data_IF_860953896640
#
_entry.id   IF_860953896640
#
_cell.length_a   1.000
_cell.length_b   1.000
_cell.length_c   1.000
_cell.angle_alpha   90.00
_cell.angle_beta   90.00
_cell.angle_gamma   90.00
#
_symmetry.space_group_name_H-M   'P 1'
#
loop_
_entity.id
_entity.type
_entity.pdbx_description
1 polymer ?
#
# COMPACT_ATOMS: atom_id res chain seq x y z
N UNK A 1 -15.26 -2.50 31.19
CA UNK A 1 -13.63 -3.51 30.97
C UNK A 1 -13.27 -2.60 29.35
N UNK A 2 -14.00 -2.62 28.23
CA UNK A 2 -13.84 -3.07 26.35
C UNK A 2 -12.99 -1.66 26.50
N UNK A 3 -13.36 -0.34 27.01
CA UNK A 3 -12.55 0.77 26.94
C UNK A 3 -11.19 0.83 27.59
N UNK A 4 -11.27 0.39 28.65
CA UNK A 4 -10.11 0.63 29.24
C UNK A 4 -9.04 -0.65 28.93
N UNK A 5 -9.22 -1.54 28.47
CA UNK A 5 -8.69 -2.27 27.67
C UNK A 5 -8.05 -1.69 25.97
N UNK A 6 -8.97 -0.88 25.57
CA UNK A 6 -8.51 0.05 24.28
C UNK A 6 -7.70 1.22 24.89
N UNK A 7 -7.57 1.82 25.67
CA UNK A 7 -6.46 2.58 26.15
C UNK A 7 -5.33 1.96 26.79
N UNK A 8 -5.32 0.96 27.17
CA UNK A 8 -4.02 0.42 28.14
C UNK A 8 -4.28 0.79 29.60
N UNK A 9 -5.31 0.74 30.48
CA UNK A 9 -5.42 1.62 31.87
C UNK A 9 -5.78 0.17 32.40
N UNK A 10 -4.69 -0.74 32.69
CA UNK A 10 -4.33 -1.55 33.58
C UNK A 10 -5.03 -1.50 35.29
N UNK A 11 -4.96 0.02 35.71
CA UNK A 11 -5.02 0.31 36.68
C UNK A 11 -6.72 0.18 36.83
N UNK A 12 -6.97 0.42 35.65
CA UNK A 12 -8.81 1.10 35.52
C UNK A 12 -9.42 -0.43 35.98
N UNK A 13 -8.65 -1.36 35.12
CA UNK A 13 -9.35 -2.68 34.44
C UNK A 13 -9.10 -3.74 36.00
N UNK A 14 -8.19 -3.18 36.92
CA UNK A 14 -7.63 -4.41 38.28
C UNK A 14 -9.39 -3.38 38.88
N UNK A 15 -9.26 -2.24 39.34
CA UNK A 15 -10.25 -1.41 39.60
C UNK A 15 -11.91 -1.58 39.51
N UNK A 16 -11.76 -2.29 38.49
CA UNK A 16 -13.53 -2.30 37.35
C UNK A 16 -13.39 -3.84 37.80
N UNK A 17 -12.29 -4.77 38.27
CA UNK A 17 -12.68 -5.99 38.36
C UNK A 17 -13.20 -6.37 39.87
N UNK A 18 -12.64 -5.61 40.62
CA UNK A 18 -12.51 -5.63 42.11
C UNK A 18 -14.06 -5.05 42.55
N UNK A 19 -14.55 -3.83 41.59
CA UNK A 19 -15.81 -3.06 42.09
C UNK A 19 -16.58 -3.04 41.48
N UNK A 20 -16.54 -4.08 39.82
CA UNK A 20 -17.72 -3.92 39.47
C UNK A 20 -17.56 -5.63 39.06
N UNK A 21 -19.06 -6.18 38.77
CA UNK A 21 -18.61 -7.17 38.53
C UNK A 21 -19.05 -7.56 37.20
N UNK A 22 -18.31 -7.06 36.34
CA UNK A 22 -18.21 -7.06 34.87
C UNK A 22 -17.18 -7.81 33.97
N UNK A 23 -17.85 -8.74 33.18
CA UNK A 23 -17.54 -10.30 32.74
C UNK A 23 -16.10 -9.68 31.76
N UNK A 24 -15.46 -10.55 31.51
CA UNK A 24 -14.38 -9.85 30.46
C UNK A 24 -14.92 -11.03 29.30
N UNK A 25 -14.82 -10.62 28.32
CA UNK A 25 -14.48 -11.92 26.52
C UNK A 25 -13.57 -11.30 25.88
N UNK A 26 -13.64 -12.56 24.78
CA UNK A 26 -12.66 -12.15 23.78
C UNK A 26 -12.51 -10.81 23.14
N UNK A 27 -13.64 -10.25 22.99
CA UNK A 27 -13.09 -8.54 22.66
C UNK A 27 -12.38 -7.82 23.28
N UNK A 28 -12.70 -7.75 24.72
CA UNK A 28 -11.66 -7.35 25.66
C UNK A 28 -10.18 -7.58 25.27
N UNK A 29 -9.54 -8.71 24.95
CA UNK A 29 -8.90 -9.34 24.82
C UNK A 29 -8.25 -8.94 23.40
N UNK A 30 -9.21 -8.95 22.65
CA UNK A 30 -8.31 -8.12 20.99
C UNK A 30 -8.53 -6.41 20.97
N UNK A 31 -9.00 -6.05 22.03
CA UNK A 31 -8.80 -4.59 22.03
C UNK A 31 -7.05 -4.09 22.77
N UNK A 32 -7.15 -4.94 23.67
CA UNK A 32 -5.66 -4.88 23.86
C UNK A 32 -4.62 -5.14 23.29
N UNK A 33 -4.71 -6.63 22.19
CA UNK A 33 -3.85 -6.59 21.66
C UNK A 33 -3.74 -5.74 20.55
N UNK A 34 -5.00 -5.27 20.16
CA UNK A 34 -4.90 -3.84 18.81
C UNK A 34 -4.28 -2.84 19.46
N UNK A 35 -4.45 -2.72 20.89
CA UNK A 35 -3.72 -1.15 20.82
C UNK A 35 -1.82 -1.37 21.73
N UNK A 36 -1.61 -2.69 21.74
CA UNK A 36 -0.52 -3.33 22.08
C UNK A 36 -0.08 -3.32 23.28
N UNK A 37 -0.68 -3.19 24.33
CA UNK A 37 -0.98 -3.33 25.82
C UNK A 37 -0.57 -4.47 26.48
N UNK A 38 0.40 -5.19 26.28
CA UNK A 38 1.17 -6.59 26.43
C UNK A 38 0.72 -6.89 28.42
N UNK A 39 0.91 -5.94 29.14
CA UNK A 39 0.52 -5.89 30.54
C UNK A 39 -0.84 -6.54 30.92
N UNK A 40 -1.63 -5.72 29.68
CA UNK A 40 -2.96 -5.78 29.88
C UNK A 40 -3.36 -7.27 28.90
N UNK A 41 -2.83 -7.40 28.31
CA UNK A 41 -2.94 -8.90 27.53
C UNK A 41 -2.50 -10.14 28.60
N UNK A 42 -1.42 -10.27 29.08
CA UNK A 42 -0.95 -10.66 30.22
C UNK A 42 -2.10 -10.73 31.53
N UNK A 43 -2.40 -10.12 31.78
CA UNK A 43 -3.23 -9.73 33.04
C UNK A 43 -4.82 -10.54 32.66
N UNK A 44 -5.20 -10.02 31.34
CA UNK A 44 -6.28 -10.37 31.24
C UNK A 44 -6.45 -11.89 31.21
N UNK A 45 -5.27 -12.47 30.15
CA UNK A 45 -5.12 -14.07 30.59
C UNK A 45 -4.83 -14.75 31.66
N UNK A 46 -4.37 -14.10 32.77
CA UNK A 46 -4.25 -14.51 34.00
C UNK A 46 -5.45 -14.75 34.90
N UNK A 47 -6.50 -13.66 34.74
CA UNK A 47 -7.56 -13.77 35.71
C UNK A 47 -8.58 -14.57 34.69
N UNK A 48 -8.92 -14.88 33.68
CA UNK A 48 -9.76 -14.67 32.58
C UNK A 48 -9.46 -16.04 32.01
N UNK A 49 -10.49 -16.98 31.95
CA UNK A 49 -10.65 -18.17 30.67
C UNK A 49 -10.96 -17.81 29.46
N UNK A 50 -9.61 -16.75 28.78
CA UNK A 50 -10.06 -16.49 27.04
C UNK A 50 -9.91 -17.56 26.30
N UNK A 51 -11.09 -17.43 25.72
CA UNK A 51 -11.17 -19.11 24.62
C UNK A 51 -10.23 -18.87 24.01
N UNK A 52 -9.69 -20.04 23.04
CA UNK A 52 -8.55 -19.98 22.06
C UNK A 52 -8.24 -18.87 21.27
N UNK A 53 -6.50 -18.84 21.35
CA UNK A 53 -5.95 -17.86 21.00
C UNK A 53 -5.59 -17.90 19.67
N UNK A 54 -6.62 -17.59 18.92
CA UNK A 54 -6.38 -17.99 17.09
C UNK A 54 -5.25 -16.97 16.38
N UNK A 55 -5.21 -17.40 15.29
CA UNK A 55 -4.10 -17.01 14.30
C UNK A 55 -4.62 -15.44 13.81
N UNK A 56 -5.55 -15.23 14.10
CA UNK A 56 -6.55 -13.62 13.54
C UNK A 56 -5.92 -12.82 14.55
N UNK A 57 -5.68 -13.14 16.00
CA UNK A 57 -4.78 -12.47 17.09
C UNK A 57 -3.47 -12.15 17.01
N UNK A 58 -2.17 -13.37 16.18
CA UNK A 58 -1.39 -13.28 15.99
C UNK A 58 -0.99 -12.31 14.74
N UNK A 59 -2.03 -12.62 13.79
CA UNK A 59 -2.39 -12.01 12.78
C UNK A 59 -2.15 -10.15 12.71
N UNK A 60 -3.41 -9.91 13.99
CA UNK A 60 -3.36 -8.44 14.14
C UNK A 60 -2.41 -7.66 15.06
N UNK A 61 -1.65 -8.64 15.94
CA UNK A 61 -0.79 -7.82 16.54
C UNK A 61 0.83 -8.17 15.71
N UNK A 62 0.87 -9.00 14.64
CA UNK A 62 1.82 -8.56 13.86
C UNK A 62 1.85 -7.56 13.18
N UNK A 63 0.54 -7.38 12.23
CA UNK A 63 0.20 -5.91 11.26
C UNK A 63 0.13 -4.81 11.94
N UNK A 64 -0.20 -5.00 13.25
CA UNK A 64 -0.14 -3.64 13.97
C UNK A 64 1.31 -3.12 14.88
N UNK A 65 1.93 -4.09 14.45
CA UNK A 65 3.69 -3.72 15.01
C UNK A 65 3.61 -4.33 16.54
N UNK A 66 3.52 -5.41 16.87
CA UNK A 66 3.38 -4.95 18.44
C UNK A 66 3.83 -6.43 18.68
N UNK A 67 5.38 -6.20 18.69
CA UNK A 67 6.38 -7.05 18.90
C UNK A 67 6.09 -7.88 20.28
N UNK A 68 6.11 -7.05 21.22
CA UNK A 68 5.99 -8.06 22.33
C UNK A 68 4.89 -8.94 22.59
N UNK A 69 3.57 -8.30 21.77
CA UNK A 69 2.46 -8.81 21.57
C UNK A 69 2.63 -10.41 20.89
N UNK A 70 3.45 -10.61 20.12
CA UNK A 70 3.71 -10.96 18.94
C UNK A 70 4.25 -12.40 19.48
N UNK A 71 5.49 -11.95 20.26
CA UNK A 71 6.43 -12.85 21.42
C UNK A 71 5.27 -13.95 22.76
N UNK A 72 4.64 -13.08 22.90
CA UNK A 72 3.49 -12.97 24.33
C UNK A 72 2.46 -14.49 23.63
N UNK A 73 2.05 -13.95 22.25
CA UNK A 73 1.28 -15.37 21.77
C UNK A 73 1.82 -16.71 21.32
N UNK A 74 3.35 -16.00 20.74
CA UNK A 74 3.83 -17.51 20.32
C UNK A 74 3.63 -18.38 21.75
N UNK A 75 4.59 -17.80 22.88
CA UNK A 75 4.52 -18.24 24.31
C UNK A 75 3.57 -19.29 24.81
N UNK A 76 2.29 -18.38 24.39
CA UNK A 76 1.79 -18.97 24.70
C UNK A 76 0.52 -19.96 24.30
N UNK A 77 1.14 -20.40 23.05
CA UNK A 77 0.66 -21.80 22.05
C UNK A 77 -0.82 -21.43 21.09
N UNK A 78 -0.30 -20.23 20.92
CA UNK A 78 -1.14 -18.69 20.15
C UNK A 78 -1.04 -20.04 18.67
N UNK A 79 -1.96 -20.51 17.33
CA UNK A 79 -1.99 -20.76 16.20
C UNK A 79 -1.67 -19.79 15.46
N UNK A 80 -1.01 -19.91 13.88
CA UNK A 80 -0.33 -19.17 13.38
C UNK A 80 -0.84 -19.12 12.12
N UNK A 81 -0.65 -18.62 10.91
CA UNK A 81 -0.49 -18.20 9.44
C UNK A 81 0.09 -17.39 8.89
N UNK A 82 0.44 -17.66 7.78
CA UNK A 82 0.92 -17.09 6.75
C UNK A 82 0.56 -15.41 6.45
N UNK A 83 -0.70 -15.16 7.07
CA UNK A 83 -1.17 -13.88 6.82
C UNK A 83 -1.04 -13.40 8.28
N UNK A 84 -0.16 -13.63 9.45
CA UNK A 84 0.88 -12.69 10.28
C UNK A 84 2.19 -11.91 9.81
N UNK A 85 2.88 -12.77 9.12
CA UNK A 85 3.73 -12.31 8.30
C UNK A 85 3.69 -11.65 6.94
N UNK A 86 2.54 -11.53 6.18
CA UNK A 86 2.10 -10.78 5.34
C UNK A 86 1.57 -9.73 5.80
N UNK A 87 0.48 -9.83 7.02
CA UNK A 87 0.57 -8.44 7.26
C UNK A 87 1.46 -7.68 8.17
N UNK A 88 2.87 -7.81 8.65
CA UNK A 88 3.65 -7.59 9.12
C UNK A 88 4.55 -6.53 7.84
N UNK A 89 4.56 -7.61 6.95
CA UNK A 89 5.32 -6.92 5.51
C UNK A 89 4.67 -5.87 4.91
N UNK A 90 2.76 -5.82 4.86
CA UNK A 90 1.92 -5.31 4.29
C UNK A 90 2.62 -3.57 5.25
N UNK A 91 2.66 -3.33 6.63
CA UNK A 91 2.63 -2.57 7.53
C UNK A 91 4.15 -2.23 7.92
N UNK A 92 5.25 -2.75 7.14
CA UNK A 92 6.85 -2.71 7.35
C UNK A 92 7.78 -2.86 8.45
N UNK A 93 6.42 -3.80 9.18
CA UNK A 93 7.26 -4.34 10.28
C UNK A 93 8.34 -5.49 10.02
N UNK A 94 9.57 -5.18 9.63
CA UNK A 94 10.46 -5.78 9.66
C UNK A 94 10.62 -6.86 10.42
N UNK A 95 11.18 -5.96 11.71
CA UNK A 95 11.54 -6.64 13.17
C UNK A 95 10.80 -7.95 13.35
N UNK A 96 8.88 -7.93 13.27
CA UNK A 96 8.37 -8.78 13.24
C UNK A 96 8.49 -10.12 11.74
N UNK A 97 9.08 -9.95 10.94
CA UNK A 97 8.36 -10.54 10.21
C UNK A 97 10.17 -11.44 10.18
N UNK A 98 10.99 -10.94 10.62
CA UNK A 98 12.24 -11.56 10.85
C UNK A 98 12.36 -12.57 12.38
N UNK A 99 11.32 -11.79 13.34
CA UNK A 99 10.83 -12.69 14.47
C UNK A 99 10.39 -14.07 14.12
N UNK A 100 9.15 -13.88 13.40
CA UNK A 100 8.16 -15.04 12.85
C UNK A 100 8.87 -16.05 11.92
N UNK A 101 9.86 -15.36 10.99
CA UNK A 101 10.52 -16.33 10.02
C UNK A 101 11.40 -17.21 11.08
N UNK A 102 12.21 -16.90 12.42
CA UNK A 102 12.90 -17.50 13.07
C UNK A 102 12.55 -18.41 13.83
N UNK A 103 11.12 -17.80 14.51
CA UNK A 103 10.58 -19.13 15.72
C UNK A 103 8.92 -19.50 15.00
N UNK A 104 9.11 -19.41 13.84
CA UNK A 104 7.63 -19.84 12.89
C UNK A 104 7.78 -20.69 11.71
N UNK A 105 7.21 -21.85 11.71
CA UNK A 105 7.30 -22.64 10.56
C UNK A 105 6.09 -21.99 9.29
N UNK A 106 5.00 -21.08 10.03
CA UNK A 106 4.27 -21.05 8.47
C UNK A 106 4.65 -19.69 7.51
N UNK A 107 5.67 -19.52 7.76
CA UNK A 107 5.89 -18.76 6.35
C UNK A 107 5.54 -17.14 5.91
N UNK A 108 5.28 -17.44 4.88
CA UNK A 108 4.15 -15.78 4.02
C UNK A 108 4.36 -16.51 2.99
N UNK A 109 3.16 -15.74 2.21
CA UNK A 109 2.52 -16.13 0.64
C UNK A 109 3.23 -14.62 -0.19
N UNK A 110 3.04 -14.93 -1.31
CA UNK A 110 3.19 -13.79 -2.11
C UNK A 110 3.42 -12.42 -2.10
N UNK A 111 1.67 -12.46 -1.04
CA UNK A 111 1.04 -11.40 -0.35
C UNK A 111 2.23 -9.87 -0.03
N UNK A 112 3.50 -10.92 1.19
CA UNK A 112 4.26 -10.34 1.57
C UNK A 112 5.07 -9.51 1.16
N UNK A 113 5.46 -9.90 -0.04
CA UNK A 113 5.97 -9.15 -1.10
C UNK A 113 4.99 -8.07 -1.72
N UNK A 114 4.30 -8.39 -2.51
CA UNK A 114 2.97 -7.78 -3.29
C UNK A 114 2.69 -6.65 -2.06
N UNK A 115 2.36 -7.13 -1.29
CA UNK A 115 1.97 -5.63 -0.54
C UNK A 115 2.93 -4.88 0.42
N UNK A 116 4.08 -5.74 0.67
CA UNK A 116 5.70 -4.38 1.15
C UNK A 116 5.53 -3.59 0.10
N UNK A 117 5.52 -4.05 -1.42
CA UNK A 117 5.66 -3.19 -2.12
C UNK A 117 4.64 -2.17 -2.76
N UNK A 118 3.22 -2.57 -2.24
CA UNK A 118 2.24 -1.76 -2.57
C UNK A 118 2.16 -0.58 -1.69
N UNK A 119 2.87 -0.72 -0.34
CA UNK A 119 3.31 0.28 0.52
C UNK A 119 4.16 0.95 0.50
N UNK A 120 5.15 0.24 -0.23
CA UNK A 120 6.44 1.43 0.07
C UNK A 120 7.98 0.73 0.69
N UNK A 121 7.55 -0.32 1.71
CA UNK A 121 8.41 -0.72 2.18
C UNK A 121 9.39 -1.39 1.89
N UNK A 122 10.52 -1.09 1.13
CA UNK A 122 11.77 -1.66 0.61
C UNK A 122 12.75 -2.49 1.40
N UNK A 123 12.86 -2.40 2.39
CA UNK A 123 13.88 -2.52 3.34
C UNK A 123 12.79 -4.00 3.51
N UNK A 124 11.78 -4.20 3.31
CA UNK A 124 11.02 -5.53 3.96
C UNK A 124 11.09 -6.14 2.38
N UNK A 125 10.89 -5.68 1.43
CA UNK A 125 10.88 -6.67 -0.10
C UNK A 125 11.53 -6.68 0.26
N UNK A 126 13.27 -6.12 -0.22
CA UNK A 126 14.91 -6.78 0.04
C UNK A 126 14.86 -7.77 0.91
N UNK A 127 14.70 -7.55 1.91
CA UNK A 127 14.73 -8.65 3.30
C UNK A 127 14.27 -10.04 2.54
N UNK A 128 12.68 -9.78 2.29
CA UNK A 128 11.85 -10.70 1.77
C UNK A 128 12.67 -11.68 0.95
N UNK A 129 13.27 -10.38 -0.29
CA UNK A 129 13.87 -11.28 -1.48
C UNK A 129 15.03 -12.07 -1.54
N UNK A 130 15.61 -11.86 -0.71
CA UNK A 130 16.97 -12.57 -0.08
C UNK A 130 16.70 -13.32 1.14
N UNK A 131 15.74 -13.75 1.58
CA UNK A 131 15.20 -14.75 2.95
C UNK A 131 14.13 -15.76 2.66
N UNK A 132 13.03 -15.62 1.42
CA UNK A 132 12.46 -16.04 1.20
C UNK A 132 11.86 -16.66 -0.02
N UNK A 133 11.52 -18.10 -0.58
CA UNK A 133 11.03 -18.18 -1.77
C UNK A 133 10.09 -18.18 -2.48
N UNK A 134 8.80 -17.32 -1.73
CA UNK A 134 7.66 -17.18 -2.26
C UNK A 134 7.92 -16.19 -3.48
N UNK A 135 8.90 -15.18 -3.20
CA UNK A 135 8.37 -14.03 -4.30
C UNK A 135 7.60 -13.11 -4.33
N UNK A 136 7.43 -12.90 -5.54
CA UNK A 136 5.68 -12.39 -5.56
C UNK A 136 5.37 -12.50 -7.29
N UNK A 137 4.27 -11.37 -7.65
CA UNK A 137 3.54 -11.24 -8.98
C UNK A 137 3.84 -10.28 -9.84
N UNK A 138 3.20 -9.95 -10.79
CA UNK A 138 3.46 -8.25 -11.52
C UNK A 138 2.62 -7.73 -10.83
N UNK A 139 1.50 -7.92 -9.53
CA UNK A 139 0.94 -7.08 -9.06
C UNK A 139 2.41 -5.97 -7.73
N UNK A 140 2.98 -7.35 -7.45
CA UNK A 140 3.90 -5.80 -7.05
C UNK A 140 4.22 -4.91 -7.30
N UNK A 141 5.14 -4.88 -8.74
CA UNK A 141 5.49 -3.27 -9.35
C UNK A 141 4.03 -2.67 -9.57
N UNK A 142 3.29 -3.23 -10.30
CA UNK A 142 2.17 -2.39 -10.96
C UNK A 142 1.05 -1.90 -9.36
N UNK A 143 1.50 -2.37 -8.36
CA UNK A 143 1.11 -1.51 -6.91
C UNK A 143 2.16 -0.38 -6.18
N UNK A 144 3.37 -1.33 -6.31
CA UNK A 144 3.97 0.22 -6.55
C UNK A 144 4.13 1.12 -6.87
N UNK A 145 3.75 1.09 -8.57
CA UNK A 145 3.51 2.04 -9.50
C UNK A 145 2.53 3.28 -9.13
N UNK A 146 1.30 2.20 -8.80
CA UNK A 146 0.14 2.85 -8.23
C UNK A 146 0.01 3.59 -7.24
N UNK A 147 1.10 3.84 -6.20
CA UNK A 147 1.10 4.17 -4.75
C UNK A 147 2.38 4.91 -5.16
N UNK A 148 3.30 5.25 -6.16
CA UNK A 148 3.91 6.55 -6.45
C UNK A 148 5.17 5.97 -5.52
N UNK A 149 5.51 4.89 -5.59
CA UNK A 149 6.97 3.83 -4.88
C UNK A 149 7.42 3.90 -5.75
N UNK A 150 8.32 5.03 -6.08
CA UNK A 150 9.61 4.77 -7.19
C UNK A 150 10.58 3.72 -7.04
N UNK A 151 11.43 3.84 -5.65
CA UNK A 151 12.23 3.05 -5.21
C UNK A 151 12.23 1.73 -5.39
N UNK A 152 10.99 1.54 -4.68
CA UNK A 152 10.69 -0.04 -4.94
C UNK A 152 9.95 -0.43 -6.40
N UNK A 153 9.75 0.70 -7.21
CA UNK A 153 9.25 -0.18 -8.82
C UNK A 153 10.83 -0.58 -9.07
N UNK A 154 11.65 0.50 -8.72
CA UNK A 154 13.50 0.84 -9.88
C UNK A 154 14.19 -0.79 -9.28
N UNK A 155 13.75 -1.08 -7.55
CA UNK A 155 14.48 -2.20 -7.32
C UNK A 155 13.82 -3.72 -8.06
N UNK A 156 12.53 -3.42 -7.82
CA UNK A 156 12.00 -4.65 -8.47
C UNK A 156 12.34 -4.62 -9.72
N UNK A 157 11.93 -4.41 -10.66
CA UNK A 157 13.19 -3.84 -12.18
C UNK A 157 13.80 -4.49 -12.07
N UNK A 158 15.03 -4.27 -11.33
CA UNK A 158 16.13 -4.37 -11.43
C UNK A 158 16.37 -5.96 -10.48
N UNK A 159 15.87 -6.60 -9.53
CA UNK A 159 15.76 -7.82 -9.20
C UNK A 159 15.06 -9.04 -9.45
N UNK A 160 14.01 -9.08 -9.68
CA UNK A 160 12.99 -9.65 -9.95
C UNK A 160 12.53 -9.81 -11.43
N UNK A 161 12.05 -11.04 -11.99
CA UNK A 161 11.68 -11.35 -13.62
C UNK A 161 10.38 -11.42 -13.70
N UNK A 162 9.12 -11.53 -12.83
CA UNK A 162 7.68 -11.16 -12.89
C UNK A 162 7.79 -9.80 -13.92
N UNK A 163 8.52 -8.78 -12.94
CA UNK A 163 7.77 -7.50 -14.35
C UNK A 163 6.42 -6.70 -13.69
N UNK A 164 5.86 -6.46 -14.77
CA UNK A 164 4.27 -5.65 -14.27
C UNK A 164 3.87 -6.10 -15.57
N UNK A 165 2.58 -5.34 -15.06
CA UNK A 165 1.21 -5.56 -17.05
C UNK A 165 1.38 -3.78 -16.80
N UNK A 166 0.09 -3.44 -18.26
CA UNK A 166 0.16 -2.12 -18.41
C UNK A 166 -0.27 -0.98 -17.17
N UNK A 167 -0.75 -2.01 -15.92
CA UNK A 167 -1.39 -1.39 -15.09
C UNK A 167 -0.82 -0.80 -14.39
N UNK A 168 0.77 -1.04 -14.32
CA UNK A 168 2.12 -0.06 -13.45
C UNK A 168 2.16 1.38 -14.26
N UNK A 169 2.30 1.23 -15.43
CA UNK A 169 1.95 2.70 -16.16
C UNK A 169 1.19 3.44 -16.64
N UNK A 170 0.32 2.89 -16.41
CA UNK A 170 -1.34 3.45 -16.58
C UNK A 170 -1.39 4.01 -15.27
N UNK A 171 -1.51 3.84 -14.05
CA UNK A 171 -1.87 4.03 -12.84
C UNK A 171 -0.75 5.01 -12.51
N UNK A 172 0.59 4.86 -13.02
CA UNK A 172 1.71 6.28 -12.57
C UNK A 172 1.31 7.15 -13.49
N UNK A 173 0.52 7.13 -14.43
CA UNK A 173 0.46 8.35 -15.50
C UNK A 173 -1.45 9.10 -14.87
N UNK A 174 -1.98 8.23 -14.12
CA UNK A 174 -3.32 8.79 -13.69
C UNK A 174 -3.38 9.21 -12.73
N UNK A 175 -2.13 9.13 -11.85
CA UNK A 175 -1.36 9.41 -10.35
C UNK A 175 -0.62 10.54 -10.39
N UNK A 176 -0.29 10.66 -11.99
CA UNK A 176 0.66 12.04 -12.00
C UNK A 176 2.18 11.72 -11.87
N UNK A 177 2.67 10.45 -11.56
CA UNK A 177 3.77 10.00 -11.36
C UNK A 177 4.60 9.84 -12.59
N UNK A 178 5.04 10.97 -13.02
CA UNK A 178 5.79 10.86 -14.15
C UNK A 178 7.00 10.45 -13.89
N UNK A 179 8.15 10.06 -12.78
CA UNK A 179 8.90 9.68 -12.84
C UNK A 179 9.20 8.19 -13.04
N UNK A 180 7.76 7.43 -12.62
CA UNK A 180 7.61 6.05 -12.83
C UNK A 180 7.38 5.76 -14.17
N UNK A 181 6.60 6.91 -14.60
CA UNK A 181 5.68 6.61 -16.34
C UNK A 181 7.21 6.59 -17.61
N UNK A 182 8.41 7.66 -17.22
CA UNK A 182 9.20 7.50 -17.88
C UNK A 182 10.09 6.40 -17.75
N UNK A 183 10.50 6.19 -16.32
CA UNK A 183 11.08 4.85 -15.99
C UNK A 183 10.31 3.18 -16.42
N UNK A 184 9.47 3.17 -16.65
CA UNK A 184 8.71 1.88 -16.88
C UNK A 184 8.95 1.96 -18.60
N UNK A 185 8.64 3.32 -19.25
CA UNK A 185 8.78 3.95 -20.74
C UNK A 185 9.94 3.55 -21.60
N UNK A 186 11.02 3.80 -20.49
CA UNK A 186 12.39 3.52 -21.23
C UNK A 186 12.57 1.95 -20.84
N UNK A 187 12.59 1.41 -19.91
CA UNK A 187 12.91 -0.11 -18.99
C UNK A 187 11.86 -1.31 -19.22
N UNK A 188 10.39 -0.91 -19.78
CA UNK A 188 9.49 -2.10 -20.47
C UNK A 188 9.11 -1.94 -21.50
N UNK A 189 8.27 -2.98 -21.91
CA UNK A 189 7.57 -2.78 -23.07
C UNK A 189 5.79 -2.84 -23.16
N UNK A 190 5.26 -3.38 -22.21
CA UNK A 190 3.97 -3.39 -21.61
C UNK A 190 2.85 -2.41 -22.16
N UNK A 191 3.46 -0.82 -22.12
CA UNK A 191 3.08 0.08 -22.35
C UNK A 191 2.10 0.69 -21.17
N UNK A 192 0.76 1.65 -21.53
CA UNK A 192 -0.05 1.61 -20.89
C UNK A 192 -1.35 1.81 -21.28
N UNK A 193 -2.25 1.87 -20.91
CA UNK A 193 -3.78 1.67 -21.53
C UNK A 193 -4.40 2.64 -22.12
N UNK A 194 -4.53 2.82 -23.22
CA UNK A 194 -5.52 4.45 -23.92
C UNK A 194 -6.87 4.86 -23.60
N UNK A 195 -6.98 3.51 -22.90
CA UNK A 195 -9.22 3.79 -22.86
C UNK A 195 -9.02 4.78 -21.00
N UNK A 196 -8.47 5.09 -20.86
CA UNK A 196 -8.38 6.30 -19.75
C UNK A 196 -8.61 7.70 -20.38
N UNK A 197 -9.90 8.28 -20.29
CA UNK A 197 -10.41 9.62 -20.98
C UNK A 197 -10.00 10.77 -20.05
N UNK A 198 -9.92 10.55 -18.80
CA UNK A 198 -9.71 11.79 -18.08
C UNK A 198 -8.62 11.27 -17.07
N UNK A 199 -7.20 12.82 -16.81
CA UNK A 199 -6.09 12.73 -16.16
C UNK A 199 -7.04 13.84 -15.17
N UNK A 200 -6.65 14.09 -13.73
CA UNK A 200 -7.29 14.98 -13.08
C UNK A 200 -5.40 15.24 -12.47
N UNK A 201 -5.33 16.41 -12.73
CA UNK A 201 -4.25 17.18 -12.34
C UNK A 201 -2.87 16.67 -12.78
N UNK A 202 -2.87 16.33 -13.58
CA UNK A 202 -1.43 15.79 -14.44
C UNK A 202 -0.62 17.18 -14.34
N UNK A 203 0.98 17.32 -14.04
CA UNK A 203 1.82 17.79 -14.15
C UNK A 203 2.23 18.20 -15.45
N UNK A 204 2.48 19.35 -15.62
CA UNK A 204 2.98 19.70 -17.39
C UNK A 204 3.27 18.78 -17.76
N UNK A 205 4.78 18.29 -17.17
CA UNK A 205 6.00 17.51 -17.95
C UNK A 205 5.61 16.52 -18.21
N UNK A 206 4.22 15.36 -17.37
CA UNK A 206 3.66 14.39 -18.17
C UNK A 206 2.88 14.50 -19.42
N UNK A 207 2.52 15.72 -19.17
CA UNK A 207 1.39 15.42 -20.06
C UNK A 207 2.07 16.56 -21.54
N UNK A 208 3.15 17.17 -21.47
CA UNK A 208 4.40 17.63 -22.72
C UNK A 208 4.75 15.89 -23.19
N UNK A 209 5.09 15.09 -22.59
CA UNK A 209 6.06 13.89 -22.62
C UNK A 209 4.87 13.10 -23.44
N UNK A 210 3.50 12.87 -23.25
CA UNK A 210 2.86 12.04 -23.68
C UNK A 210 2.55 12.77 -24.59
N UNK A 211 2.36 13.76 -24.76
CA UNK A 211 1.64 14.25 -26.14
C UNK A 211 3.03 13.97 -27.27
N UNK A 212 4.43 14.21 -27.20
CA UNK A 212 5.39 13.97 -27.82
C UNK A 212 5.71 13.01 -28.29
N UNK A 213 5.27 11.46 -27.63
CA UNK A 213 5.57 10.20 -27.94
C UNK A 213 4.27 9.60 -27.98
N UNK A 214 3.27 9.75 -27.26
CA UNK A 214 1.83 9.22 -27.51
C UNK A 214 1.17 10.04 -28.45
N UNK A 215 0.85 10.77 -29.16
CA UNK A 215 -0.10 11.62 -29.36
C UNK A 215 -1.43 10.72 -30.10
N UNK A 216 -1.46 9.90 -30.51
CA UNK A 216 -2.41 9.18 -31.25
C UNK A 216 -3.15 8.41 -29.81
N UNK A 217 -2.29 7.82 -29.00
CA UNK A 217 -3.03 7.14 -27.99
C UNK A 217 -3.67 8.17 -26.53
N UNK A 218 -3.34 9.07 -26.94
CA UNK A 218 -3.94 10.60 -26.13
C UNK A 218 -4.96 11.06 -26.09
N UNK A 219 -5.37 11.13 -28.20
CA UNK A 219 -6.19 11.97 -28.55
C UNK A 219 -7.36 11.60 -28.34
N UNK A 220 -8.34 12.67 -27.59
CA UNK A 220 -9.56 13.03 -27.17
C UNK A 220 -8.96 12.48 -25.70
N UNK A 221 -8.41 12.86 -25.39
CA UNK A 221 -8.56 12.32 -24.10
C UNK A 221 -8.60 13.87 -23.21
N UNK A 222 -8.91 13.76 -21.91
CA UNK A 222 -9.66 15.27 -21.63
C UNK A 222 -8.32 15.30 -20.00
N UNK A 223 -7.72 16.84 -20.03
CA UNK A 223 -7.15 17.28 -19.01
C UNK A 223 -7.95 18.19 -18.06
N UNK A 224 -7.91 17.78 -16.69
CA UNK A 224 -8.81 18.64 -15.69
C UNK A 224 -7.30 19.38 -15.33
N UNK A 225 -6.84 20.25 -15.08
CA UNK A 225 -6.08 20.96 -14.52
C UNK A 225 -7.03 22.18 -13.46
N UNK A 226 -6.63 22.36 -12.09
CA UNK A 226 -6.84 23.19 -10.73
C UNK A 226 -6.83 24.76 -12.27
N UNK A 227 -7.85 25.29 -10.97
CA UNK A 227 -7.87 26.86 -11.83
C UNK A 227 -6.87 27.86 -11.05
N UNK A 228 -6.00 27.67 -10.83
CA UNK A 228 -4.79 28.18 -10.39
C UNK A 228 -3.68 28.28 -11.08
N UNK A 229 -3.59 26.48 -11.84
CA UNK A 229 -2.51 26.64 -12.95
C UNK A 229 -2.90 26.93 -14.38
N UNK A 230 -2.83 28.42 -14.14
CA UNK A 230 -2.99 29.33 -15.32
C UNK A 230 -1.87 28.89 -16.29
N UNK A 231 -0.63 28.65 -16.16
CA UNK A 231 0.37 28.14 -16.55
C UNK A 231 0.35 27.20 -18.07
N UNK A 232 -0.24 26.11 -17.36
CA UNK A 232 -0.43 25.25 -17.71
C UNK A 232 -1.59 24.93 -18.88
N UNK A 233 -2.87 26.12 -17.86
CA UNK A 233 -3.48 26.49 -19.10
C UNK A 233 -3.23 27.11 -20.39
N UNK A 234 -2.12 28.52 -20.09
CA UNK A 234 -2.09 29.03 -21.08
C UNK A 234 -1.16 27.90 -22.25
N UNK A 235 -0.18 27.07 -21.71
CA UNK A 235 0.34 26.23 -22.56
C UNK A 235 -1.14 25.22 -23.67
N UNK A 236 -1.91 25.37 -22.81
CA UNK A 236 -2.94 23.96 -23.62
C UNK A 236 -3.71 25.24 -24.92
N UNK A 237 -3.53 26.32 -24.73
CA UNK A 237 -3.71 27.22 -25.97
C UNK A 237 -2.67 26.94 -26.47
N UNK A 238 -1.83 27.45 -26.26
CA UNK A 238 -0.68 27.26 -27.61
C UNK A 238 -0.58 26.14 -28.16
N UNK A 239 -1.03 24.89 -27.67
CA UNK A 239 -1.07 23.72 -28.55
C UNK A 239 -2.85 23.71 -28.83
N UNK A 240 -3.45 24.41 -28.94
CA UNK A 240 -4.98 24.20 -29.47
C UNK A 240 -5.77 23.34 -28.63
N UNK A 241 -5.31 22.97 -27.79
CA UNK A 241 -6.18 21.63 -27.68
C UNK A 241 -7.72 22.76 -27.00
N UNK A 242 -8.77 21.84 -27.01
CA UNK A 242 -9.65 22.13 -27.19
C UNK A 242 -10.56 22.46 -25.28
N UNK A 243 -11.44 23.57 -24.86
CA UNK A 243 -12.19 23.48 -23.85
C UNK A 243 -13.24 22.60 -23.98
N UNK A 244 -13.65 21.94 -22.53
CA UNK A 244 -14.91 20.93 -22.53
C UNK A 244 -16.16 22.37 -22.21
N UNK A 245 -17.17 22.07 -23.17
CA UNK A 245 -18.65 23.24 -23.13
C UNK A 245 -18.84 23.25 -21.16
N UNK A 246 -18.64 22.24 -20.18
CA UNK A 246 -18.70 21.72 -19.00
C UNK A 246 -18.23 22.60 -18.27
N UNK A 247 -17.23 23.01 -18.34
CA UNK A 247 -15.81 23.75 -17.23
C UNK A 247 -14.58 23.93 -18.36
N UNK A 248 -14.12 25.32 -18.05
CA UNK A 248 -12.74 25.88 -18.24
C UNK A 248 -11.93 25.66 -18.13
N UNK A 249 -11.78 24.51 -16.86
CA UNK A 249 -10.81 24.03 -16.24
C UNK A 249 -10.10 22.63 -16.61
N UNK A 250 -11.13 22.13 -17.94
CA UNK A 250 -10.79 21.22 -18.46
C UNK A 250 -10.47 21.26 -19.87
N UNK A 251 -9.53 20.22 -20.56
CA UNK A 251 -9.01 20.18 -21.90
C UNK A 251 -8.81 19.19 -22.66
N UNK A 252 -9.80 19.13 -23.96
CA UNK A 252 -9.42 18.32 -24.52
C UNK A 252 -8.08 17.72 -25.31
N UNK A 253 -7.49 16.78 -25.31
CA UNK A 253 -6.30 16.42 -26.99
C UNK A 253 -6.90 16.28 -27.58
N UNK A 254 -6.45 16.98 -28.51
CA UNK A 254 -6.57 17.16 -30.20
C UNK A 254 -5.10 16.90 -30.84
N UNK A 255 -4.75 15.57 -31.35
CA UNK A 255 -3.51 15.12 -31.75
C UNK A 255 -3.42 15.38 -32.94
N UNK A 256 -4.37 15.77 -33.77
CA UNK A 256 -4.44 16.49 -35.60
C UNK A 256 -3.47 17.32 -35.04
N UNK A 257 -3.35 18.58 -34.50
CA UNK A 257 -2.75 19.83 -34.28
C UNK A 257 -1.40 19.63 -33.67
N UNK A 258 -1.16 18.32 -33.12
CA UNK A 258 0.65 18.47 -32.92
C UNK A 258 1.34 18.08 -34.60
N UNK A 259 0.29 17.31 -35.16
CA UNK A 259 1.24 16.41 -36.86
C UNK A 259 1.24 17.90 -37.66
N UNK A 260 0.88 19.46 -37.30
CA UNK A 260 1.01 20.47 -38.53
C UNK A 260 2.74 21.13 -37.86
N UNK A 261 3.15 20.50 -37.05
CA UNK A 261 4.04 21.77 -36.72
C UNK A 261 5.65 20.80 -36.40
N UNK A 262 5.42 19.42 -36.74
CA UNK A 262 6.56 19.00 -37.31
C UNK A 262 7.27 18.89 -38.46
#
# INVERSE_FOLDING_TARGET
MNAAATGGHLKILKWLRENCNDECNVSTMNRAVRGGYVDVVKWLNDNYTIGELSAFVMYTAARLGHLEVVKWLHTNGCEGSAAAMDGAARFGHLEIVKWLQQNRTEGCTVQAMNWAAESGHLDVVKWLHANRTEGCTTRAMDAAARSGHVSVVKWLHFNRSEGCTRDAMTQAIRNGNFEIALFLDENRSEGFNSQTTLLEHPCLELTQWLLSKYPEQIDGWTFALPAWDWHFSDWCRQVDFQQTPEAITEWICDSSVVRRST
#
